data_IF_771057595023
#
_entry.id   IF_771057595023
#
_cell.length_a   1.000
_cell.length_b   1.000
_cell.length_c   1.000
_cell.angle_alpha   90.00
_cell.angle_beta   90.00
_cell.angle_gamma   90.00
#
_symmetry.space_group_name_H-M   'P 1'
#
loop_
_entity.id
_entity.type
_entity.pdbx_description
1 polymer ?
#
# COMPACT_ATOMS: atom_id res chain seq x y z
N UNK A 1 65.47 -55.52 -24.00
CA UNK A 1 65.72 -56.66 -25.12
C UNK A 1 64.05 -57.19 -25.32
N UNK A 2 63.49 -56.59 -25.66
CA UNK A 2 61.87 -56.74 -27.01
C UNK A 2 61.70 -58.39 -26.86
N UNK A 3 60.48 -58.52 -26.54
CA UNK A 3 59.58 -59.21 -26.95
C UNK A 3 57.82 -59.07 -27.46
N UNK A 4 57.69 -59.18 -28.68
CA UNK A 4 56.36 -58.89 -29.52
C UNK A 4 55.59 -59.99 -29.15
N UNK A 5 54.37 -60.19 -28.92
CA UNK A 5 53.63 -61.42 -29.17
C UNK A 5 52.08 -60.95 -30.08
N UNK A 6 52.02 -60.86 -31.21
CA UNK A 6 50.82 -60.96 -31.64
C UNK A 6 49.66 -62.18 -31.68
N UNK A 7 48.57 -61.39 -31.38
CA UNK A 7 47.59 -62.62 -30.33
C UNK A 7 46.38 -62.43 -31.80
N UNK A 8 46.35 -63.35 -33.05
CA UNK A 8 45.47 -63.10 -33.92
C UNK A 8 43.67 -63.14 -33.23
N UNK A 9 43.04 -62.11 -33.65
CA UNK A 9 41.89 -62.03 -33.40
C UNK A 9 41.05 -63.03 -34.31
N UNK A 10 40.22 -63.74 -33.94
CA UNK A 10 38.75 -64.37 -34.81
C UNK A 10 37.82 -63.22 -35.51
N UNK A 11 37.29 -63.30 -36.46
CA UNK A 11 35.80 -62.58 -36.78
C UNK A 11 34.71 -63.43 -35.88
N UNK A 12 33.78 -62.13 -35.67
CA UNK A 12 32.79 -62.25 -34.91
C UNK A 12 31.45 -62.16 -36.11
N UNK A 13 30.63 -63.19 -35.73
CA UNK A 13 29.41 -63.42 -36.82
C UNK A 13 28.65 -62.16 -36.72
N UNK A 14 27.92 -61.64 -38.23
CA UNK A 14 26.68 -61.09 -37.99
C UNK A 14 25.49 -60.87 -37.60
N UNK A 15 25.15 -59.47 -37.24
CA UNK A 15 23.67 -60.09 -36.54
C UNK A 15 22.89 -59.75 -37.37
N UNK A 16 21.80 -60.44 -37.06
CA UNK A 16 20.52 -61.02 -38.10
C UNK A 16 19.57 -59.69 -37.88
N UNK A 17 19.08 -59.56 -39.10
CA UNK A 17 17.82 -58.43 -39.75
C UNK A 17 17.00 -58.52 -38.17
N UNK A 18 16.47 -58.24 -37.65
CA UNK A 18 15.37 -57.90 -37.37
C UNK A 18 14.18 -56.79 -38.10
N UNK A 19 13.61 -57.10 -38.22
CA UNK A 19 12.19 -56.65 -38.89
C UNK A 19 11.30 -56.10 -38.04
N UNK A 20 11.22 -54.62 -37.64
CA UNK A 20 10.67 -53.86 -36.28
C UNK A 20 9.59 -53.43 -36.77
N UNK A 21 8.55 -53.82 -37.43
CA UNK A 21 7.93 -52.16 -38.21
C UNK A 21 6.95 -52.10 -36.39
N UNK A 22 6.93 -51.36 -35.74
CA UNK A 22 6.83 -50.72 -35.20
C UNK A 22 6.27 -49.22 -35.49
N UNK A 23 5.18 -49.02 -36.26
CA UNK A 23 4.69 -47.47 -36.04
C UNK A 23 4.42 -47.01 -34.66
N UNK A 24 5.90 -45.98 -34.74
CA UNK A 24 5.55 -44.84 -33.68
C UNK A 24 4.32 -43.93 -33.23
N UNK A 25 3.72 -44.17 -32.96
CA UNK A 25 2.76 -43.31 -32.30
C UNK A 25 3.01 -41.86 -32.26
N UNK A 26 2.45 -40.76 -32.88
CA UNK A 26 3.21 -39.96 -33.41
C UNK A 26 2.92 -39.05 -31.59
N UNK A 27 4.30 -38.24 -31.39
CA UNK A 27 4.49 -37.96 -29.88
C UNK A 27 3.16 -36.63 -29.61
N UNK A 28 2.57 -36.91 -28.29
CA UNK A 28 1.51 -35.56 -28.59
C UNK A 28 1.92 -34.71 -28.48
N UNK A 29 1.85 -33.69 -29.53
CA UNK A 29 2.36 -32.50 -29.90
C UNK A 29 2.22 -31.42 -28.71
N UNK A 30 2.41 -31.27 -28.06
CA UNK A 30 2.81 -30.10 -27.02
C UNK A 30 2.10 -28.59 -27.45
N UNK A 31 1.46 -28.77 -27.59
CA UNK A 31 1.11 -27.14 -27.85
C UNK A 31 1.70 -26.27 -27.11
N UNK A 32 2.45 -25.76 -28.33
CA UNK A 32 3.08 -24.62 -27.98
C UNK A 32 2.22 -23.36 -27.37
N UNK A 33 2.11 -23.37 -26.17
CA UNK A 33 1.55 -22.30 -25.21
C UNK A 33 1.72 -20.74 -25.95
N UNK A 34 1.70 -20.45 -26.85
CA UNK A 34 2.12 -18.98 -27.71
C UNK A 34 2.19 -17.89 -26.60
N UNK A 35 3.36 -17.60 -25.72
CA UNK A 35 3.71 -16.85 -25.15
C UNK A 35 2.77 -15.40 -25.24
N UNK A 36 1.66 -15.24 -25.27
CA UNK A 36 1.01 -13.60 -25.15
C UNK A 36 2.41 -12.68 -25.02
N UNK A 37 2.82 -11.72 -25.64
CA UNK A 37 3.76 -10.08 -25.65
C UNK A 37 3.42 -9.68 -24.58
N UNK A 38 4.30 -9.37 -23.73
CA UNK A 38 4.08 -8.68 -22.40
C UNK A 38 4.05 -7.30 -23.11
N UNK A 39 3.31 -6.10 -22.45
CA UNK A 39 3.34 -5.02 -22.76
C UNK A 39 4.64 -4.04 -22.51
N UNK A 40 4.61 -3.68 -23.78
CA UNK A 40 6.34 -3.15 -24.04
C UNK A 40 6.04 -1.29 -23.64
N UNK A 41 7.37 -0.66 -23.03
CA UNK A 41 6.82 0.71 -23.35
C UNK A 41 7.02 1.72 -24.62
N UNK A 42 6.41 2.12 -24.63
CA UNK A 42 6.53 3.07 -26.34
C UNK A 42 4.73 2.60 -26.60
N UNK A 43 4.41 1.72 -26.15
CA UNK A 43 2.89 1.01 -27.00
C UNK A 43 1.73 2.03 -26.08
N UNK A 44 1.12 2.09 -27.22
CA UNK A 44 -0.20 2.68 -26.95
C UNK A 44 -0.67 2.06 -25.87
N UNK A 45 -0.67 0.71 -25.41
CA UNK A 45 -1.22 -0.09 -24.29
C UNK A 45 -0.19 0.25 -22.90
N UNK A 46 0.69 0.76 -22.96
CA UNK A 46 1.18 1.08 -22.38
C UNK A 46 1.21 2.51 -21.22
N UNK A 47 0.63 3.04 -22.14
CA UNK A 47 0.48 4.41 -22.11
C UNK A 47 -1.14 4.42 -21.28
N UNK A 48 -2.03 3.19 -22.02
CA UNK A 48 -3.55 3.47 -21.29
C UNK A 48 -3.11 2.72 -19.84
N UNK A 49 -2.94 1.78 -20.15
CA UNK A 49 -2.22 0.73 -18.33
C UNK A 49 -1.68 2.15 -17.86
N UNK A 50 -0.82 2.39 -17.73
CA UNK A 50 -0.04 3.40 -17.08
C UNK A 50 -0.88 4.45 -16.55
N UNK A 51 -1.75 5.23 -17.23
CA UNK A 51 -2.64 6.04 -16.92
C UNK A 51 -4.24 5.44 -16.06
N UNK A 52 -4.49 4.19 -16.53
CA UNK A 52 -5.40 3.58 -15.74
C UNK A 52 -5.19 3.56 -13.96
N UNK A 53 -3.80 2.86 -13.87
CA UNK A 53 -3.46 2.79 -12.69
C UNK A 53 -3.10 3.76 -11.75
N UNK A 54 -2.61 4.59 -13.02
CA UNK A 54 -2.30 6.48 -11.74
C UNK A 54 -3.49 6.97 -11.73
N UNK A 55 -4.64 6.83 -12.50
CA UNK A 55 -5.62 7.67 -11.87
C UNK A 55 -6.50 6.46 -10.66
N UNK A 56 -6.79 5.40 -11.03
CA UNK A 56 -6.97 4.21 -10.01
C UNK A 56 -5.95 4.70 -8.32
N UNK A 57 -4.55 4.70 -8.47
CA UNK A 57 -4.14 5.09 -7.69
C UNK A 57 -4.33 6.75 -6.79
N UNK A 58 -4.85 7.57 -7.35
CA UNK A 58 -5.23 8.65 -7.27
C UNK A 58 -6.51 8.72 -6.85
N UNK A 59 -7.19 7.77 -7.38
CA UNK A 59 -8.83 7.80 -6.65
C UNK A 59 -8.72 7.34 -5.49
N UNK A 60 -8.36 6.14 -5.20
CA UNK A 60 -8.15 5.43 -4.19
C UNK A 60 -7.83 6.14 -2.78
N UNK A 61 -6.69 6.96 -2.61
CA UNK A 61 -6.07 7.55 -1.84
C UNK A 61 -7.23 8.89 -1.77
N UNK A 62 -7.62 9.65 -2.43
CA UNK A 62 -8.49 10.47 -2.28
C UNK A 62 -9.78 10.11 -1.49
N UNK A 63 -10.31 9.05 -1.90
CA UNK A 63 -11.63 8.41 -1.73
C UNK A 63 -10.95 7.86 0.06
N UNK A 64 -10.02 7.39 0.41
CA UNK A 64 -9.52 6.59 1.56
C UNK A 64 -9.67 8.28 2.82
N UNK A 65 -8.52 9.11 2.10
CA UNK A 65 -7.75 10.24 2.80
C UNK A 65 -8.59 11.31 3.00
N UNK A 66 -9.27 11.57 2.17
CA UNK A 66 -10.90 13.06 1.81
C UNK A 66 -11.25 13.29 3.30
N UNK A 67 -11.35 12.45 4.31
CA UNK A 67 -11.80 13.02 5.66
C UNK A 67 -11.14 13.68 6.49
N UNK A 68 -9.91 13.67 6.13
CA UNK A 68 -8.98 13.52 7.11
C UNK A 68 -9.10 15.43 7.60
N UNK A 69 -9.33 16.18 6.86
CA UNK A 69 -9.09 17.47 6.76
C UNK A 69 -10.55 17.95 7.78
N UNK A 70 -11.57 16.95 7.44
CA UNK A 70 -12.92 17.34 8.27
C UNK A 70 -13.20 16.89 8.95
N UNK A 71 -12.54 16.54 9.70
CA UNK A 71 -12.90 15.77 11.29
C UNK A 71 -13.27 16.50 12.47
N UNK A 72 -12.60 17.79 12.43
CA UNK A 72 -13.10 18.96 12.98
C UNK A 72 -15.02 19.04 12.67
N UNK A 73 -14.99 18.94 11.69
CA UNK A 73 -16.14 19.37 11.18
C UNK A 73 -17.43 18.44 11.34
N UNK A 74 -17.37 16.93 11.27
CA UNK A 74 -17.76 16.19 12.22
C UNK A 74 -18.17 16.11 13.23
N UNK A 75 -17.08 16.02 14.44
CA UNK A 75 -16.94 16.42 15.58
C UNK A 75 -18.07 17.31 15.61
N UNK A 76 -18.44 18.76 15.23
CA UNK A 76 -19.39 19.87 15.30
C UNK A 76 -20.52 19.15 15.13
N UNK A 77 -20.75 18.81 13.80
CA UNK A 77 -21.97 18.34 13.10
C UNK A 77 -22.75 17.60 14.04
N UNK A 78 -22.56 16.27 14.42
CA UNK A 78 -22.89 15.14 14.79
C UNK A 78 -22.40 15.39 16.38
N UNK A 79 -21.95 15.87 17.26
CA UNK A 79 -21.62 16.16 18.61
C UNK A 79 -21.22 15.05 18.94
N UNK A 80 -19.88 15.18 18.81
CA UNK A 80 -19.15 13.77 19.17
C UNK A 80 -17.75 13.94 18.99
N UNK A 81 -16.74 12.98 19.85
CA UNK A 81 -15.44 13.82 20.17
C UNK A 81 -14.80 13.28 18.86
N UNK A 82 -13.48 14.19 19.55
CA UNK A 82 -12.41 13.97 18.34
C UNK A 82 -12.00 12.73 18.20
N UNK A 83 -11.68 11.23 19.14
CA UNK A 83 -11.87 9.92 18.68
C UNK A 83 -13.21 9.86 17.90
N UNK A 84 -14.20 9.88 18.41
CA UNK A 84 -15.62 9.66 17.51
C UNK A 84 -15.28 10.22 16.04
N UNK A 85 -14.93 10.68 15.75
CA UNK A 85 -14.87 11.61 14.47
C UNK A 85 -13.95 10.79 13.30
N UNK A 86 -12.72 10.50 14.16
CA UNK A 86 -11.48 9.61 13.52
C UNK A 86 -11.89 8.32 13.34
N UNK A 87 -13.23 7.77 13.87
CA UNK A 87 -13.73 6.59 13.37
C UNK A 87 -14.32 6.53 12.24
N UNK A 88 -14.77 7.81 11.37
CA UNK A 88 -14.70 7.94 9.94
C UNK A 88 -13.92 7.12 9.12
N UNK A 89 -12.49 7.91 9.44
CA UNK A 89 -11.57 7.04 8.81
C UNK A 89 -11.12 5.72 9.27
N UNK A 90 -10.77 5.24 10.66
CA UNK A 90 -10.65 4.02 11.02
C UNK A 90 -11.44 3.29 10.77
N UNK A 91 -12.48 3.27 10.55
CA UNK A 91 -13.45 1.92 10.17
C UNK A 91 -13.58 2.05 8.24
N UNK A 92 -13.06 3.19 7.78
CA UNK A 92 -12.38 2.57 6.35
C UNK A 92 -11.33 1.88 6.06
N UNK A 93 -9.92 2.47 6.77
CA UNK A 93 -8.94 1.75 7.32
C UNK A 93 -8.70 0.10 7.40
N UNK A 94 -9.75 0.12 8.48
CA UNK A 94 -9.40 -1.07 8.76
C UNK A 94 -10.13 -1.91 8.65
N UNK A 95 -11.50 -1.72 7.42
CA UNK A 95 -11.90 -2.74 6.41
C UNK A 95 -11.39 -2.89 5.51
N UNK A 96 -10.44 -2.06 5.04
CA UNK A 96 -9.56 -1.77 3.97
C UNK A 96 -8.21 -3.10 4.56
N UNK A 97 -7.85 -2.78 5.55
CA UNK A 97 -6.53 -3.47 6.04
C UNK A 97 -7.30 -5.63 6.12
N UNK A 98 -8.99 -5.71 6.59
CA UNK A 98 -9.64 -6.81 6.58
C UNK A 98 -9.27 -7.39 5.51
N UNK A 99 -9.98 -6.82 3.85
CA UNK A 99 -10.05 -7.11 2.76
C UNK A 99 -9.08 -7.55 2.04
N UNK A 100 -8.03 -6.80 2.47
CA UNK A 100 -6.90 -7.10 2.39
C UNK A 100 -6.36 -8.67 2.05
N UNK A 101 -6.71 -9.33 2.90
CA UNK A 101 -6.60 -10.81 3.37
C UNK A 101 -7.48 -11.37 2.37
N UNK A 102 -8.46 -10.95 1.67
CA UNK A 102 -9.03 -12.29 0.87
C UNK A 102 -9.29 -11.48 -0.30
N UNK A 103 -9.10 -10.28 -0.73
CA UNK A 103 -9.12 -9.62 -2.29
C UNK A 103 -8.37 -10.12 -3.30
N UNK A 104 -7.06 -10.27 -2.64
CA UNK A 104 -5.66 -10.98 -3.74
C UNK A 104 -6.51 -12.56 -3.93
N UNK A 105 -6.75 -13.45 -2.89
CA UNK A 105 -7.42 -14.77 -3.12
C UNK A 105 -8.50 -14.55 -4.54
N UNK A 106 -9.51 -13.58 -4.09
CA UNK A 106 -10.85 -13.23 -5.13
C UNK A 106 -10.42 -12.86 -6.21
N UNK A 107 -9.54 -11.79 -6.45
CA UNK A 107 -9.28 -11.33 -7.74
C UNK A 107 -8.45 -12.85 -8.51
N UNK A 108 -7.57 -13.88 -7.75
CA UNK A 108 -6.89 -15.18 -8.35
C UNK A 108 -8.33 -15.93 -8.72
N UNK A 109 -9.41 -15.65 -8.31
CA UNK A 109 -10.65 -16.74 -9.08
C UNK A 109 -11.24 -16.02 -10.05
N UNK A 110 -11.90 -14.65 -9.65
CA UNK A 110 -12.64 -13.80 -10.47
C UNK A 110 -12.08 -13.16 -11.72
N UNK A 111 -10.54 -12.50 -10.99
CA UNK A 111 -9.95 -11.64 -12.71
C UNK A 111 -10.03 -10.31 -11.89
N UNK A 112 -8.35 -10.19 -12.12
CA UNK A 112 -7.93 -8.61 -11.82
C UNK A 112 -8.78 -7.57 -12.48
N UNK A 113 -9.16 -7.44 -13.69
CA UNK A 113 -9.73 -6.45 -14.37
C UNK A 113 -10.98 -6.11 -13.47
N UNK A 114 -11.88 -7.18 -13.15
CA UNK A 114 -13.32 -7.42 -12.76
C UNK A 114 -13.33 -6.89 -10.98
N UNK A 115 -12.38 -6.96 -10.47
CA UNK A 115 -12.13 -7.31 -8.73
C UNK A 115 -12.14 -5.56 -8.61
N UNK A 116 -10.85 -4.77 -9.61
CA UNK A 116 -10.51 -3.97 -9.50
C UNK A 116 -11.18 -2.55 -9.80
N UNK A 117 -12.36 -3.24 -10.86
CA UNK A 117 -13.21 -1.62 -10.93
C UNK A 117 -14.40 -1.94 -10.87
N UNK A 118 -14.73 -3.21 -10.26
CA UNK A 118 -15.64 -3.35 -8.58
C UNK A 118 -15.44 -2.46 -7.91
N UNK A 119 -14.12 -2.78 -7.42
CA UNK A 119 -13.55 -1.84 -6.20
C UNK A 119 -13.89 -0.32 -6.38
N UNK A 120 -13.51 -0.27 -7.21
CA UNK A 120 -13.32 1.33 -7.50
C UNK A 120 -14.45 2.00 -7.62
N UNK A 121 -15.71 1.38 -8.49
CA UNK A 121 -16.93 2.10 -8.78
C UNK A 121 -18.15 1.65 -7.45
N UNK A 122 -17.51 0.73 -6.65
CA UNK A 122 -18.44 0.79 -5.27
C UNK A 122 -17.98 1.52 -3.97
N UNK A 123 -16.59 2.01 -4.27
CA UNK A 123 -16.09 3.09 -3.58
C UNK A 123 -16.18 4.32 -3.92
N UNK A 124 -16.21 4.90 -5.01
CA UNK A 124 -16.56 5.84 -5.56
C UNK A 124 -18.60 6.17 -5.63
N UNK A 125 -19.34 4.90 -5.37
CA UNK A 125 -21.05 5.26 -5.13
C UNK A 125 -21.11 5.36 -3.67
N UNK A 126 -20.12 4.43 -3.03
CA UNK A 126 -20.40 4.76 -1.17
C UNK A 126 -20.12 6.44 -0.82
N UNK A 127 -19.54 6.50 -1.21
CA UNK A 127 -18.54 7.85 -1.13
C UNK A 127 -19.52 8.83 -1.22
N UNK A 128 -20.60 9.53 -2.68
CA UNK A 128 -21.44 9.76 -2.57
C UNK A 128 -22.56 9.67 -2.37
N UNK A 129 -22.94 8.18 -1.62
CA UNK A 129 -24.59 8.11 -0.51
C UNK A 129 -23.94 9.01 0.73
N UNK A 130 -22.08 8.93 1.08
CA UNK A 130 -21.82 8.94 2.61
C UNK A 130 -21.84 10.83 2.48
N UNK A 131 -21.60 11.31 1.62
CA UNK A 131 -22.06 12.40 1.25
C UNK A 131 -23.26 13.29 1.73
N UNK A 132 -24.65 11.86 1.71
CA UNK A 132 -25.95 11.97 1.91
C UNK A 132 -26.71 11.73 3.17
N UNK A 133 -25.39 10.86 3.88
CA UNK A 133 -26.13 10.62 5.09
C UNK A 133 -26.02 11.40 5.96
N UNK A 134 -27.05 11.32 6.98
CA UNK A 134 -27.86 12.49 8.12
C UNK A 134 -27.16 11.90 9.26
N UNK A 135 -27.25 10.45 9.50
CA UNK A 135 -26.76 9.68 10.65
C UNK A 135 -25.52 9.65 11.01
N UNK A 136 -24.81 9.53 12.01
CA UNK A 136 -23.24 9.28 12.34
C UNK A 136 -23.00 7.75 11.91
N UNK A 137 -23.65 7.07 12.25
CA UNK A 137 -23.62 5.10 12.08
C UNK A 137 -23.39 5.07 10.78
N UNK A 138 -24.58 5.90 9.35
CA UNK A 138 -24.69 5.80 8.54
C UNK A 138 -23.24 6.13 7.65
N UNK A 139 -23.05 7.20 7.89
CA UNK A 139 -20.88 7.37 7.47
C UNK A 139 -20.32 6.76 7.97
N UNK A 140 -20.68 6.45 9.24
CA UNK A 140 -19.16 5.20 9.87
C UNK A 140 -19.57 3.50 8.77
N UNK A 141 -20.80 3.37 8.16
CA UNK A 141 -21.13 2.22 7.80
C UNK A 141 -20.73 2.07 5.99
N UNK A 142 -21.13 3.32 5.55
CA UNK A 142 -20.26 3.80 4.50
C UNK A 142 -18.78 3.80 4.26
N UNK A 143 -17.99 4.24 5.03
CA UNK A 143 -16.82 4.70 5.62
C UNK A 143 -16.31 3.08 5.31
N UNK A 144 -16.70 2.33 6.04
CA UNK A 144 -16.12 0.78 6.14
C UNK A 144 -16.41 -0.04 4.84
N UNK A 145 -17.65 0.41 4.10
CA UNK A 145 -18.08 -0.34 3.18
C UNK A 145 -16.86 0.63 1.86
N UNK A 146 -16.51 1.66 2.10
CA UNK A 146 -15.28 2.38 0.57
C UNK A 146 -14.47 1.37 1.45
N UNK A 147 -13.92 1.18 2.67
CA UNK A 147 -12.38 0.50 2.55
C UNK A 147 -12.59 -0.42 2.35
N UNK A 148 -13.54 -1.68 2.72
CA UNK A 148 -13.56 -2.78 1.89
C UNK A 148 -13.38 -2.72 0.69
N UNK A 149 -14.63 -1.83 -0.39
CA UNK A 149 -13.82 -2.11 -1.75
C UNK A 149 -12.52 -1.48 -2.12
N UNK A 150 -12.10 -0.67 -1.32
CA UNK A 150 -10.94 -0.21 -1.61
C UNK A 150 -9.63 -1.02 -1.93
N UNK A 151 -9.73 -2.06 -1.01
CA UNK A 151 -8.83 -3.30 -0.50
C UNK A 151 -8.53 -4.09 -2.02
N UNK A 152 -9.91 -4.21 -3.16
CA UNK A 152 -9.45 -4.92 -4.23
C UNK A 152 -8.52 -3.99 -5.11
N UNK A 153 -8.79 -3.03 -4.93
CA UNK A 153 -7.56 -2.21 -6.15
C UNK A 153 -6.41 -2.37 -5.14
N UNK A 154 -6.32 -1.94 -3.98
CA UNK A 154 -4.94 -2.14 -3.38
C UNK A 154 -3.78 -3.72 -3.80
N UNK A 155 -4.82 -4.85 -3.14
CA UNK A 155 -4.24 -5.80 -3.29
C UNK A 155 -3.76 -6.08 -4.65
N UNK A 156 -4.52 -6.06 -5.78
CA UNK A 156 -4.77 -6.87 -6.98
C UNK A 156 -3.74 -5.64 -8.32
N UNK A 157 -3.17 -4.31 -7.68
CA UNK A 157 -2.96 -3.77 -8.73
C UNK A 157 -1.40 -3.94 -9.07
N UNK A 158 -0.66 -4.08 -8.26
CA UNK A 158 0.73 -4.53 -8.22
C UNK A 158 0.59 -6.01 -8.95
N UNK A 159 0.11 -6.79 -8.68
CA UNK A 159 -0.26 -8.08 -9.32
C UNK A 159 -0.46 -8.26 -10.83
N UNK A 160 -1.41 -7.27 -10.77
CA UNK A 160 -1.36 -7.06 -12.71
C UNK A 160 -0.52 -6.79 -13.48
N UNK A 161 0.05 -4.80 -13.16
CA UNK A 161 1.07 -4.62 -13.42
C UNK A 161 2.30 -5.96 -13.32
N UNK A 162 2.41 -6.50 -12.52
CA UNK A 162 3.55 -7.53 -12.73
C UNK A 162 3.36 -8.61 -13.97
N UNK A 163 2.32 -8.90 -13.95
CA UNK A 163 1.79 -10.02 -14.81
C UNK A 163 1.87 -9.57 -16.30
N UNK A 164 1.17 -8.32 -16.61
CA UNK A 164 1.07 -8.05 -17.70
C UNK A 164 2.36 -6.99 -18.37
N UNK A 165 2.77 -6.42 -17.66
CA UNK A 165 3.91 -5.27 -18.24
C UNK A 165 5.35 -6.21 -18.32
N UNK A 166 6.30 -6.23 -19.10
CA UNK A 166 7.53 -6.27 -19.35
C UNK A 166 8.16 -5.97 -18.28
N UNK A 167 8.96 -7.11 -17.76
CA UNK A 167 9.63 -7.14 -16.73
C UNK A 167 10.50 -6.15 -16.20
N UNK A 168 11.20 -5.59 -17.62
CA UNK A 168 12.13 -4.32 -17.45
C UNK A 168 11.58 -2.94 -17.50
N UNK A 169 10.30 -2.73 -17.32
CA UNK A 169 9.26 -1.50 -17.41
C UNK A 169 8.30 -2.43 -16.02
N UNK A 170 8.21 -3.10 -15.65
CA UNK A 170 7.30 -3.25 -14.51
C UNK A 170 7.76 -2.16 -13.01
N UNK A 171 8.83 -2.26 -12.64
CA UNK A 171 9.16 -0.61 -11.72
C UNK A 171 8.76 0.76 -11.59
N UNK A 172 8.94 0.56 -13.21
CA UNK A 172 8.13 2.44 -13.76
C UNK A 172 7.12 2.08 -13.72
N UNK A 173 6.07 1.36 -13.86
CA UNK A 173 4.78 1.29 -13.82
C UNK A 173 4.30 1.08 -12.49
N UNK A 174 4.85 0.54 -11.58
CA UNK A 174 4.44 0.49 -10.22
C UNK A 174 5.01 1.51 -9.52
N UNK A 175 5.89 2.57 -10.15
CA UNK A 175 6.56 3.74 -9.05
C UNK A 175 5.28 5.06 -9.61
N UNK A 176 4.68 5.05 -10.94
CA UNK A 176 4.05 5.68 -11.38
C UNK A 176 2.40 5.52 -10.55
N UNK A 177 1.98 4.08 -10.33
CA UNK A 177 0.95 3.95 -9.68
C UNK A 177 1.07 3.90 -8.27
N UNK A 178 2.09 4.30 -7.66
CA UNK A 178 2.75 4.62 -6.30
C UNK A 178 2.48 6.48 -6.44
N UNK A 179 3.34 7.20 -7.50
CA UNK A 179 2.71 8.58 -7.85
C UNK A 179 1.17 9.14 -8.07
N UNK A 180 0.47 8.15 -7.84
CA UNK A 180 -1.08 8.18 -7.91
C UNK A 180 -2.01 8.28 -6.89
N UNK A 181 -0.71 6.88 -6.37
CA UNK A 181 -1.51 7.27 -4.56
C UNK A 181 -1.00 8.00 -3.63
N UNK A 182 0.39 8.80 -3.91
CA UNK A 182 0.69 9.90 -3.23
C UNK A 182 -0.41 11.13 -3.61
N UNK A 183 -0.35 11.59 -4.75
CA UNK A 183 -0.91 12.58 -5.48
C UNK A 183 -2.09 12.60 -5.28
N UNK A 184 -3.10 11.36 -5.39
CA UNK A 184 -4.16 11.23 -4.35
C UNK A 184 -4.72 11.49 -2.77
N UNK A 185 -3.56 10.94 -2.00
CA UNK A 185 -3.78 11.23 -0.78
C UNK A 185 -3.23 12.79 -0.76
N UNK A 186 -2.57 13.54 -1.21
CA UNK A 186 -2.27 14.90 -1.03
C UNK A 186 -3.79 15.48 -1.41
N UNK A 187 -4.07 16.06 -2.47
CA UNK A 187 -4.97 16.24 -3.49
C UNK A 187 -6.42 16.11 -3.00
N UNK A 188 -6.81 14.53 -2.24
CA UNK A 188 -7.74 14.58 -2.00
C UNK A 188 -8.10 14.86 -0.61
N UNK A 189 -6.99 15.67 0.31
CA UNK A 189 -7.13 16.31 1.68
C UNK A 189 -6.89 17.59 1.16
N UNK A 190 -6.37 18.18 0.21
CA UNK A 190 -6.43 19.99 -0.43
C UNK A 190 -8.08 20.11 -1.13
N UNK A 191 -8.30 19.35 -1.96
CA UNK A 191 -9.99 19.59 -2.14
C UNK A 191 -10.88 19.50 -1.49
N UNK A 192 -10.85 18.86 -0.31
CA UNK A 192 -12.07 18.62 0.67
C UNK A 192 -11.74 19.35 1.49
N UNK A 193 -10.42 19.77 2.16
CA UNK A 193 -10.44 21.12 2.83
C UNK A 193 -10.69 22.58 2.17
N UNK A 194 -10.30 22.47 1.02
CA UNK A 194 -10.58 24.02 0.26
C UNK A 194 -12.36 24.04 0.23
N UNK A 195 -12.93 22.94 -0.14
CA UNK A 195 -14.42 23.13 -0.79
C UNK A 195 -14.82 22.98 0.78
N UNK A 196 -14.66 22.45 2.10
CA UNK A 196 -15.28 22.52 3.08
C UNK A 196 -15.13 23.95 3.78
N UNK A 197 -14.76 24.86 3.03
CA UNK A 197 -14.29 26.41 3.60
C UNK A 197 -15.13 27.53 3.03
N UNK A 198 -15.63 26.76 1.88
CA UNK A 198 -16.89 27.86 1.26
C UNK A 198 -17.96 27.20 0.95
N UNK A 199 -18.40 25.83 1.04
CA UNK A 199 -19.05 24.90 0.70
C UNK A 199 -19.30 24.33 2.05
N UNK A 200 -19.74 22.98 2.16
CA UNK A 200 -20.41 21.97 3.25
C UNK A 200 -19.31 21.09 3.00
N UNK A 201 -19.01 20.02 4.03
CA UNK A 201 -18.06 18.80 4.14
C UNK A 201 -18.45 17.94 2.76
N UNK A 202 -20.44 17.68 2.91
CA UNK A 202 -20.87 17.33 1.87
C UNK A 202 -20.30 17.45 0.84
N UNK A 203 -20.94 18.74 0.01
CA UNK A 203 -20.62 19.00 -1.27
C UNK A 203 -18.66 18.35 -1.50
N UNK A 204 -17.71 18.56 -0.75
CA UNK A 204 -16.85 18.64 -0.60
C UNK A 204 -16.51 16.91 -0.72
N UNK A 205 -17.41 16.17 -0.16
CA UNK A 205 -17.33 14.37 -0.53
C UNK A 205 -18.01 14.13 -1.85
N UNK A 206 -19.18 14.98 -2.24
CA UNK A 206 -19.71 14.51 -3.11
C UNK A 206 -18.83 15.04 -4.14
N UNK A 207 -18.17 16.23 -4.23
CA UNK A 207 -17.37 16.69 -5.31
C UNK A 207 -15.75 15.13 -5.77
N UNK A 208 -15.38 14.70 -4.62
CA UNK A 208 -14.48 13.42 -4.52
C UNK A 208 -15.01 12.12 -5.14
N UNK A 209 -16.63 12.36 -4.76
CA UNK A 209 -16.74 10.93 -5.22
C UNK A 209 -17.08 10.81 -6.33
N UNK A 210 -17.55 11.89 -6.98
CA UNK A 210 -18.19 12.08 -8.46
C UNK A 210 -16.71 11.98 -9.61
N UNK A 211 -15.58 12.72 -8.99
CA UNK A 211 -14.10 12.64 -9.13
C UNK A 211 -13.79 11.18 -9.40
N UNK A 212 -13.80 10.05 -8.40
CA UNK A 212 -13.56 9.03 -8.18
C UNK A 212 -14.34 8.10 -9.10
N UNK A 213 -15.64 8.25 -9.30
CA UNK A 213 -16.29 7.67 -10.17
C UNK A 213 -16.33 7.75 -11.83
N UNK A 214 -15.71 9.21 -12.30
CA UNK A 214 -15.50 9.43 -13.60
C UNK A 214 -14.02 8.67 -13.72
N UNK A 215 -12.88 8.49 -12.57
CA UNK A 215 -12.17 7.79 -12.63
C UNK A 215 -11.94 6.51 -12.85
N UNK A 216 -13.13 5.93 -12.36
CA UNK A 216 -13.42 4.54 -12.19
C UNK A 216 -14.29 4.46 -13.30
N UNK A 217 -14.95 4.96 -14.13
CA UNK A 217 -15.77 4.77 -15.52
C UNK A 217 -14.48 5.04 -16.20
N UNK A 218 -12.88 5.41 -16.25
CA UNK A 218 -11.93 5.49 -17.34
C UNK A 218 -11.19 4.61 -16.92
N UNK A 219 -10.79 3.90 -15.67
CA UNK A 219 -10.31 2.73 -15.81
C UNK A 219 -11.05 1.59 -16.37
N UNK A 220 -12.49 1.59 -16.02
CA UNK A 220 -12.94 0.55 -16.85
C UNK A 220 -12.97 0.22 -18.00
N UNK A 221 -13.19 1.69 -19.23
CA UNK A 221 -12.76 1.28 -20.07
C UNK A 221 -11.47 1.07 -21.24
N UNK A 222 -10.63 1.72 -20.11
CA UNK A 222 -8.87 1.98 -20.84
C UNK A 222 -8.28 0.83 -20.40
N UNK A 223 -8.51 0.44 -19.12
CA UNK A 223 -7.74 -0.66 -19.25
C UNK A 223 -7.83 -2.40 -19.84
N UNK A 224 -7.16 -2.75 -20.71
CA UNK A 224 -6.94 -3.87 -21.42
C UNK A 224 -7.64 -5.14 -20.10
N UNK A 225 -8.28 -6.27 -20.80
CA UNK A 225 -8.35 -7.66 -20.07
C UNK A 225 -6.96 -8.53 -19.97
N UNK A 226 -6.72 -8.79 -18.43
CA UNK A 226 -5.32 -9.32 -18.69
C UNK A 226 -5.55 -10.35 -19.43
N UNK A 227 -4.04 -10.64 -19.95
CA UNK A 227 -3.86 -11.50 -21.08
C UNK A 227 -2.94 -13.11 -20.13
N UNK A 228 -2.34 -12.81 -19.31
CA UNK A 228 -1.53 -13.57 -18.46
C UNK A 228 -2.39 -14.20 -17.25
N UNK A 229 -3.36 -13.75 -17.06
CA UNK A 229 -4.13 -14.30 -15.75
C UNK A 229 -4.11 -15.75 -16.34
N UNK A 230 -4.44 -16.44 -15.02
CA UNK A 230 -4.45 -17.77 -14.75
C UNK A 230 -5.04 -17.74 -13.29
N UNK A 231 -6.36 -17.92 -13.31
CA UNK A 231 -7.39 -19.00 -12.07
C UNK A 231 -6.55 -20.01 -12.07
N UNK A 232 -6.47 -19.63 -10.45
CA UNK A 232 -5.90 -20.16 -9.41
C UNK A 232 -7.10 -20.60 -8.14
N UNK A 233 -7.26 -21.82 -7.83
CA UNK A 233 -8.30 -22.40 -6.77
C UNK A 233 -7.83 -21.71 -5.72
N UNK A 234 -8.95 -21.05 -4.70
CA UNK A 234 -8.67 -21.12 -3.72
C UNK A 234 -8.12 -22.52 -2.54
N UNK A 235 -6.47 -22.38 -2.06
CA UNK A 235 -6.24 -23.42 -1.09
C UNK A 235 -6.13 -22.98 0.08
N UNK A 236 -7.41 -22.45 1.24
CA UNK A 236 -7.35 -22.23 2.40
C UNK A 236 -5.82 -22.47 3.22
N UNK A 237 -5.56 -23.73 3.00
CA UNK A 237 -4.90 -24.27 3.81
C UNK A 237 -3.53 -24.48 3.48
N UNK A 238 -3.24 -23.76 2.55
CA UNK A 238 -2.12 -23.37 1.85
C UNK A 238 -1.72 -21.96 2.19
N UNK A 239 -3.00 -20.96 2.25
CA UNK A 239 -2.53 -20.02 3.11
C UNK A 239 -2.89 -19.73 4.41
N UNK A 240 -2.94 -20.26 5.45
CA UNK A 240 -2.73 -20.67 6.82
C UNK A 240 -1.58 -21.15 6.95
N UNK A 241 -0.70 -21.95 6.09
CA UNK A 241 0.33 -22.66 6.24
C UNK A 241 1.58 -21.29 6.05
N UNK A 242 1.59 -20.82 5.14
CA UNK A 242 2.22 -19.63 4.71
C UNK A 242 1.86 -18.36 5.70
N UNK A 243 0.97 -18.37 6.64
CA UNK A 243 0.47 -17.26 7.59
C UNK A 243 1.59 -17.53 8.69
N UNK A 244 1.42 -19.40 9.09
CA UNK A 244 2.10 -19.56 10.19
C UNK A 244 3.82 -19.20 9.84
N UNK A 245 4.05 -19.69 8.71
CA UNK A 245 5.73 -19.59 8.31
C UNK A 245 5.88 -18.21 8.60
N UNK A 246 5.37 -17.12 7.89
CA UNK A 246 5.86 -16.33 8.57
C UNK A 246 6.07 -14.97 9.79
N UNK A 247 4.68 -15.85 10.41
CA UNK A 247 5.18 -15.70 12.34
C UNK A 247 6.20 -16.46 12.51
N UNK A 248 6.70 -17.44 12.08
CA UNK A 248 7.78 -18.18 12.64
C UNK A 248 9.43 -17.13 12.60
N UNK A 249 9.11 -16.52 11.39
CA UNK A 249 10.42 -15.50 10.94
C UNK A 249 10.83 -14.95 11.61
N UNK A 250 11.85 -14.67 12.50
CA UNK A 250 12.25 -13.64 13.52
C UNK A 250 12.12 -12.14 13.37
N UNK A 251 12.15 -11.82 11.48
CA UNK A 251 12.52 -10.59 11.06
C UNK A 251 10.87 -9.90 10.77
N UNK A 252 10.10 -10.77 10.50
CA UNK A 252 8.82 -10.42 9.57
C UNK A 252 8.23 -9.85 10.37
N UNK A 253 7.69 -10.44 11.83
CA UNK A 253 6.78 -10.25 12.82
C UNK A 253 7.03 -8.21 13.27
N UNK A 254 8.37 -8.10 13.45
CA UNK A 254 9.04 -7.16 13.60
C UNK A 254 9.04 -5.96 12.46
N UNK A 255 9.25 -6.19 11.07
CA UNK A 255 8.46 -5.40 9.96
C UNK A 255 6.91 -5.23 9.76
N UNK A 256 6.30 -5.99 10.18
CA UNK A 256 4.64 -6.05 10.48
C UNK A 256 4.52 -4.96 12.05
N UNK A 257 5.28 -5.08 12.96
CA UNK A 257 5.12 -4.81 14.25
C UNK A 257 5.74 -2.86 13.89
N UNK A 258 6.36 -2.92 12.63
CA UNK A 258 7.46 -1.10 12.29
C UNK A 258 5.89 -0.74 10.83
N UNK A 259 5.50 -1.45 10.17
CA UNK A 259 4.41 -0.63 9.82
C UNK A 259 3.56 -0.53 10.28
N UNK A 260 2.96 -1.01 11.29
CA UNK A 260 1.70 -0.31 12.24
C UNK A 260 1.86 0.96 12.74
N UNK A 261 3.38 0.90 13.65
CA UNK A 261 3.98 2.04 14.32
C UNK A 261 3.65 3.28 13.93
N UNK A 262 4.67 3.08 12.16
CA UNK A 262 5.07 4.32 11.77
C UNK A 262 3.97 4.78 11.36
N UNK A 263 3.07 4.10 10.27
CA UNK A 263 1.54 4.49 10.04
C UNK A 263 0.53 4.61 11.17
N UNK A 264 0.60 3.83 11.89
CA UNK A 264 -0.34 4.95 12.86
C UNK A 264 0.19 6.09 13.54
N UNK A 265 1.18 6.53 13.92
CA UNK A 265 1.81 7.60 13.88
C UNK A 265 1.59 8.79 12.72
N UNK A 266 2.00 8.34 11.94
CA UNK A 266 1.24 9.45 10.82
C UNK A 266 -0.11 9.84 10.99
N UNK A 267 -0.81 8.96 10.76
CA UNK A 267 -2.16 8.54 10.72
C UNK A 267 -2.53 9.57 12.01
N UNK A 268 -1.88 9.18 13.15
CA UNK A 268 -2.59 10.33 14.82
C UNK A 268 -1.96 11.88 14.37
N UNK A 269 -0.99 12.21 13.45
CA UNK A 269 -1.31 13.56 13.00
C UNK A 269 -1.45 13.94 12.51
N UNK A 270 -1.92 13.44 11.46
CA UNK A 270 -3.00 14.31 10.21
C UNK A 270 -4.52 14.44 10.92
N UNK A 271 -4.81 13.69 11.88
CA UNK A 271 -6.14 13.64 12.21
C UNK A 271 -6.21 14.38 13.21
N UNK A 272 -5.05 14.73 13.65
CA UNK A 272 -5.86 15.62 15.04
C UNK A 272 -4.81 17.25 14.72
N UNK A 273 -3.99 17.42 13.83
CA UNK A 273 -3.42 18.71 13.39
C UNK A 273 -4.00 19.63 13.09
N UNK A 274 -5.26 19.21 12.99
CA UNK A 274 -6.80 20.40 12.01
C UNK A 274 -7.40 20.95 13.24
N UNK A 275 -7.98 20.11 14.47
CA UNK A 275 -8.13 20.72 15.65
C UNK A 275 -7.43 21.81 16.49
N UNK A 276 -5.68 21.30 16.03
CA UNK A 276 -5.21 22.47 17.17
C UNK A 276 -5.19 23.27 16.40
N UNK A 277 -4.99 23.88 14.82
CA UNK A 277 -4.99 24.54 14.11
C UNK A 277 -6.01 25.52 13.64
N UNK A 278 -7.11 24.97 13.73
CA UNK A 278 -8.31 25.64 13.38
C UNK A 278 -8.79 26.18 15.01
N UNK A 279 -8.01 25.80 16.00
CA UNK A 279 -8.55 26.49 17.31
C UNK A 279 -7.81 27.54 17.67
N UNK A 280 -8.11 28.03 19.07
CA UNK A 280 -6.67 28.74 19.80
C UNK A 280 -5.73 28.61 19.62
N UNK A 281 -4.49 29.10 19.40
CA UNK A 281 -4.39 30.21 19.23
C UNK A 281 -4.37 30.83 17.52
N UNK A 282 -4.59 29.87 16.80
CA UNK A 282 -4.08 30.02 15.39
C UNK A 282 -5.23 30.22 14.51
N UNK A 283 -6.49 29.56 14.92
CA UNK A 283 -8.13 30.05 13.64
C UNK A 283 -7.66 30.16 12.58
N UNK A 284 -6.52 29.33 11.95
CA UNK A 284 -6.74 28.72 10.59
C UNK A 284 -7.99 28.69 9.88
N UNK A 285 -8.15 28.15 8.25
CA UNK A 285 -9.52 28.13 8.03
C UNK A 285 -8.92 26.70 7.65
N UNK A 286 -10.33 26.29 7.26
CA UNK A 286 -10.34 24.75 6.89
C UNK A 286 -9.59 24.44 5.12
N UNK A 287 -9.56 25.48 4.49
CA UNK A 287 -8.38 25.70 3.29
C UNK A 287 -7.31 25.12 3.60
N UNK A 288 -6.33 25.86 4.99
CA UNK A 288 -5.24 25.81 4.93
C UNK A 288 -5.20 24.74 5.57
N UNK A 289 -5.81 24.25 6.35
CA UNK A 289 -5.29 22.95 7.37
C UNK A 289 -5.39 21.95 5.86
N UNK A 290 -6.15 21.88 4.90
CA UNK A 290 -6.17 21.15 3.67
C UNK A 290 -5.07 21.59 2.86
N UNK A 291 -4.28 22.54 2.93
CA UNK A 291 -3.33 22.68 1.85
C UNK A 291 -1.64 22.36 2.42
N UNK A 292 -1.64 22.19 4.05
CA UNK A 292 -0.97 21.18 4.45
C UNK A 292 -0.31 20.03 4.08
N UNK A 293 -1.17 19.16 3.27
CA UNK A 293 -1.08 17.99 2.91
C UNK A 293 -0.22 18.36 1.49
N UNK A 294 0.00 19.39 1.43
CA UNK A 294 1.48 19.58 0.50
C UNK A 294 2.66 19.12 1.13
N UNK A 295 2.90 18.87 2.62
CA UNK A 295 4.00 18.25 3.06
C UNK A 295 4.25 16.72 1.95
N UNK A 296 3.21 16.72 1.79
CA UNK A 296 3.56 15.03 0.84
C UNK A 296 4.72 15.22 0.20
N UNK A 297 4.72 16.31 -0.85
CA UNK A 297 5.73 16.17 -1.78
C UNK A 297 7.00 15.94 -1.13
N UNK A 298 7.53 16.28 -0.31
CA UNK A 298 8.93 16.19 0.39
C UNK A 298 8.82 14.46 0.84
N UNK A 299 7.76 14.04 0.78
CA UNK A 299 7.58 11.85 0.66
C UNK A 299 8.41 11.57 -1.02
N UNK A 300 7.94 12.21 -1.94
CA UNK A 300 7.83 11.82 -3.44
C UNK A 300 9.78 12.23 -2.78
N UNK A 301 9.93 13.03 -2.14
CA UNK A 301 11.64 13.13 -2.80
C UNK A 301 12.75 12.36 -1.33
N UNK A 302 12.30 11.98 -0.70
CA UNK A 302 12.57 11.33 0.39
C UNK A 302 12.53 9.65 0.01
N UNK A 303 11.15 9.22 -0.46
CA UNK A 303 11.35 7.81 -0.56
C UNK A 303 12.14 7.34 -1.58
N UNK A 304 12.58 7.62 -2.58
CA UNK A 304 13.40 7.43 -3.57
C UNK A 304 15.00 7.30 -2.99
N UNK A 305 15.17 8.16 -2.53
CA UNK A 305 16.76 8.83 -1.79
C UNK A 305 16.62 7.96 -0.82
N UNK A 306 15.92 7.11 -0.09
CA UNK A 306 16.01 6.53 0.99
C UNK A 306 16.63 4.97 1.01
N UNK A 307 15.66 4.74 -0.31
CA UNK A 307 16.02 3.36 -0.89
C UNK A 307 17.06 3.45 -2.35
N UNK A 308 17.39 4.27 -2.33
CA UNK A 308 19.06 4.46 -2.70
C UNK A 308 20.24 3.90 -1.67
N UNK A 309 20.29 4.78 -0.76
CA UNK A 309 20.98 4.73 0.52
C UNK A 309 20.76 3.46 0.90
N UNK A 310 19.94 2.80 1.42
CA UNK A 310 19.94 1.32 1.64
C UNK A 310 20.93 0.40 0.87
N UNK A 311 21.74 0.85 -0.75
CA UNK A 311 22.61 0.10 -1.01
C UNK A 311 23.94 0.31 -0.34
N UNK A 312 24.25 1.37 0.34
CA UNK A 312 25.34 1.85 0.63
C UNK A 312 26.06 2.09 2.27
N UNK A 313 24.28 2.47 2.78
CA UNK A 313 24.43 2.04 4.48
C UNK A 313 23.89 1.04 4.85
N UNK A 314 23.01 0.09 4.23
CA UNK A 314 22.13 -0.76 4.56
C UNK A 314 20.87 -0.50 4.78
N UNK A 315 20.16 -1.59 5.16
CA UNK A 315 18.36 -1.13 5.13
C UNK A 315 18.04 -0.43 6.62
N UNK A 316 18.84 -1.32 7.91
CA UNK A 316 18.48 -0.93 9.69
C UNK A 316 19.00 0.27 9.40
N UNK A 317 20.06 0.84 9.09
CA UNK A 317 20.71 2.20 9.44
C UNK A 317 19.89 3.49 9.25
N UNK A 318 18.96 3.30 7.68
CA UNK A 318 18.36 4.24 6.96
C UNK A 318 16.72 4.14 7.88
N UNK A 319 16.31 3.09 7.92
CA UNK A 319 15.17 2.71 8.56
C UNK A 319 15.18 3.37 10.10
N UNK A 320 16.36 3.09 10.84
CA UNK A 320 16.15 4.10 12.51
C UNK A 320 16.60 5.80 11.79
N UNK A 321 17.84 5.61 10.77
CA UNK A 321 17.28 7.44 10.47
C UNK A 321 16.00 8.16 10.43
N UNK A 322 15.61 7.44 9.67
CA UNK A 322 14.10 8.17 8.83
C UNK A 322 12.73 7.86 10.18
N UNK A 323 12.56 6.82 11.03
CA UNK A 323 12.38 6.71 11.99
C UNK A 323 12.75 8.19 12.96
N UNK A 324 13.72 8.48 13.21
CA UNK A 324 14.41 9.72 14.55
C UNK A 324 14.06 10.86 13.57
N UNK A 325 13.72 10.38 12.19
CA UNK A 325 13.45 11.88 11.40
C UNK A 325 12.07 12.28 11.65
N UNK A 326 10.91 11.32 11.62
CA UNK A 326 9.52 11.28 12.27
C UNK A 326 9.59 11.52 13.61
N UNK A 327 10.42 10.89 14.41
CA UNK A 327 10.69 11.98 16.60
C UNK A 327 10.57 13.15 16.12
N UNK A 328 11.91 13.50 15.77
CA UNK A 328 12.09 14.97 15.21
C UNK A 328 11.22 16.01 14.98
N UNK A 329 10.30 15.61 13.76
CA UNK A 329 9.52 16.29 13.08
C UNK A 329 8.48 16.28 13.77
N UNK A 330 8.12 15.15 14.80
CA UNK A 330 6.54 15.52 15.61
C UNK A 330 7.16 16.49 16.64
N UNK A 331 8.17 16.79 17.39
CA UNK A 331 8.91 17.35 18.49
C UNK A 331 8.75 19.03 17.64
N UNK A 332 9.36 19.29 16.90
CA UNK A 332 9.33 20.23 16.14
C UNK A 332 7.55 21.27 16.20
N UNK A 333 7.04 20.12 15.40
CA UNK A 333 5.34 20.48 15.93
C UNK A 333 5.01 20.72 17.24
N UNK A 334 5.43 20.73 18.49
CA UNK A 334 5.13 21.02 19.78
C UNK A 334 5.39 22.78 19.47
N UNK A 335 6.38 23.13 19.15
CA UNK A 335 6.54 24.68 18.74
C UNK A 335 5.52 25.79 18.82
N UNK A 336 4.89 26.66 19.29
CA UNK A 336 3.80 27.69 19.11
C UNK A 336 3.95 28.49 17.20
N UNK A 337 5.03 28.64 16.73
CA UNK A 337 4.68 29.00 15.68
C UNK A 337 4.02 28.25 14.72
N UNK A 338 3.29 28.88 13.60
CA UNK A 338 2.61 27.93 12.41
C UNK A 338 3.63 27.34 11.23
N UNK A 339 5.08 28.71 10.90
CA UNK A 339 6.08 28.05 10.42
C UNK A 339 6.61 26.98 10.90
N UNK A 340 6.96 26.88 12.46
CA UNK A 340 7.73 25.53 13.13
C UNK A 340 6.94 24.57 13.20
N UNK A 341 5.44 24.43 13.01
CA UNK A 341 4.55 23.43 12.83
C UNK A 341 4.53 22.54 11.39
N UNK A 342 4.67 23.56 10.20
CA UNK A 342 4.64 23.45 8.97
C UNK A 342 6.10 22.63 8.86
N UNK A 343 7.29 23.18 9.60
CA UNK A 343 8.58 22.47 9.35
C UNK A 343 8.83 20.95 10.14
N UNK A 344 8.04 20.82 11.40
CA UNK A 344 7.80 19.76 11.64
C UNK A 344 6.97 18.92 11.19
N UNK A 345 5.71 19.44 10.32
CA UNK A 345 5.31 18.14 9.73
C UNK A 345 5.86 17.64 8.04
N UNK A 346 6.95 18.49 7.64
CA UNK A 346 7.41 18.26 6.48
C UNK A 346 8.57 17.53 6.46
N UNK A 347 9.12 17.63 7.89
CA UNK A 347 10.33 16.45 8.73
C UNK A 347 9.58 15.26 8.93
N UNK A 348 8.72 15.26 9.23
CA UNK A 348 7.96 14.56 10.03
C UNK A 348 7.60 13.52 8.65
N UNK A 349 6.65 13.64 7.74
CA UNK A 349 6.35 13.32 6.22
C UNK A 349 7.64 12.74 5.74
N UNK A 350 8.58 13.62 5.20
CA UNK A 350 9.70 12.96 4.93
C UNK A 350 10.30 11.37 5.59
N UNK A 351 10.75 11.59 6.46
CA UNK A 351 10.64 10.63 7.56
C UNK A 351 9.83 9.44 7.41
N UNK A 352 8.32 9.40 7.25
CA UNK A 352 7.37 8.77 7.29
C UNK A 352 7.47 8.16 5.54
N UNK A 353 7.65 8.78 4.84
CA UNK A 353 7.74 8.09 3.54
C UNK A 353 9.07 6.97 3.50
N UNK A 354 9.99 7.55 3.93
CA UNK A 354 11.26 6.86 3.81
C UNK A 354 11.24 5.71 4.71
N UNK A 355 10.92 5.89 5.94
CA UNK A 355 10.96 4.65 6.89
C UNK A 355 9.50 3.09 6.01
N UNK A 356 8.48 3.76 5.46
CA UNK A 356 8.03 2.77 4.62
C UNK A 356 8.21 2.27 3.52
N UNK A 357 9.46 3.17 2.98
CA UNK A 357 9.99 2.78 1.32
C UNK A 357 10.94 1.76 2.20
N UNK A 358 11.61 1.77 2.96
CA UNK A 358 12.61 0.81 3.32
C UNK A 358 11.67 -0.37 4.16
N UNK A 359 11.12 -0.10 4.75
CA UNK A 359 10.48 -1.53 5.80
C UNK A 359 9.66 -2.32 4.64
N UNK A 360 8.96 -1.61 3.48
CA UNK A 360 7.88 -2.78 2.58
C UNK A 360 9.01 -3.20 1.70
N UNK A 361 10.57 -2.27 1.25
CA UNK A 361 11.39 -3.50 0.14
C UNK A 361 11.92 -4.44 0.90
N UNK A 362 12.30 -4.01 2.73
CA UNK A 362 13.03 -5.26 2.99
C UNK A 362 12.05 -6.58 3.41
N UNK A 363 10.38 -6.15 3.61
CA UNK A 363 9.43 -7.56 3.48
C UNK A 363 9.88 -8.20 2.48
N UNK A 364 10.20 -7.37 1.10
CA UNK A 364 10.59 -8.11 -0.29
C UNK A 364 11.61 -8.95 0.12
N UNK A 365 12.65 -8.19 0.39
CA UNK A 365 13.61 -9.25 0.19
C UNK A 365 13.89 -9.97 1.48
N UNK A 366 13.23 -9.77 2.56
CA UNK A 366 13.58 -11.32 3.59
C UNK A 366 12.36 -12.40 3.57
N UNK A 367 11.25 -12.21 2.85
CA UNK A 367 10.00 -13.25 2.63
C UNK A 367 10.96 -14.46 1.58
N UNK A 368 11.17 -15.13 2.00
CA UNK A 368 11.39 -16.18 1.16
C UNK A 368 10.80 -17.00 0.17
N UNK A 369 9.17 -17.36 0.80
CA UNK A 369 8.13 -18.09 0.09
C UNK A 369 7.02 -17.03 0.68
N UNK A 370 6.02 -17.35 -1.06
CA UNK A 370 4.34 -16.59 -0.82
C UNK A 370 5.08 -14.85 -0.32
N UNK A 371 5.76 -14.07 -1.22
CA UNK A 371 6.90 -12.63 -0.84
C UNK A 371 5.12 -11.82 -0.93
N UNK A 372 4.28 -12.24 -2.30
CA UNK A 372 2.71 -11.18 -1.54
C UNK A 372 2.20 -11.54 -0.45
N UNK A 373 1.97 -12.57 -0.21
CA UNK A 373 1.15 -12.76 1.41
C UNK A 373 2.13 -12.30 2.56
N UNK A 374 3.24 -11.67 2.74
CA UNK A 374 4.02 -11.18 3.93
C UNK A 374 4.18 -10.17 3.22
N UNK A 375 3.51 -9.50 2.19
CA UNK A 375 3.50 -8.12 2.06
C UNK A 375 1.76 -7.22 1.89
N UNK A 376 1.26 -8.47 2.19
CA UNK A 376 -0.16 -7.91 2.40
C UNK A 376 -0.34 -8.18 4.30
N UNK A 377 0.15 -9.17 4.46
CA UNK A 377 0.27 -9.09 5.90
C UNK A 377 0.72 -7.79 6.72
N UNK A 378 2.02 -7.15 5.94
CA UNK A 378 2.60 -6.04 6.68
C UNK A 378 1.59 -4.72 5.98
N UNK A 379 0.93 -4.50 5.25
CA UNK A 379 -0.04 -3.55 4.80
C UNK A 379 -1.24 -3.87 5.62
N UNK A 380 -1.56 -5.03 6.02
CA UNK A 380 -2.61 -5.16 6.90
C UNK A 380 -2.43 -4.84 8.46
N UNK A 381 -0.79 -4.94 8.73
CA UNK A 381 -0.18 -4.22 9.96
C UNK A 381 -0.55 -2.74 9.94
N UNK A 382 -0.26 -2.24 9.18
CA UNK A 382 0.09 -1.19 8.47
C UNK A 382 -1.10 -0.47 8.53
N UNK A 383 -2.45 -1.06 7.86
CA UNK A 383 -3.83 -0.27 7.94
C UNK A 383 -4.44 -0.30 9.54
N UNK A 384 -3.93 -1.23 9.93
CA UNK A 384 -4.40 -1.46 11.46
C UNK A 384 -4.08 -0.45 12.31
N UNK A 385 -2.89 0.20 11.97
CA UNK A 385 -1.83 0.90 12.90
C UNK A 385 -2.58 2.03 12.58
N UNK A 386 -3.21 2.24 11.49
CA UNK A 386 -3.69 3.91 11.10
C UNK A 386 -4.83 3.95 12.04
N UNK A 387 -5.62 2.36 11.58
CA UNK A 387 -6.90 2.37 12.11
C UNK A 387 -6.88 2.81 13.77
N UNK A 388 -6.42 1.46 14.46
CA UNK A 388 -6.74 1.85 15.86
C UNK A 388 -5.55 2.88 16.48
N UNK A 389 -4.23 3.45 16.42
CA UNK A 389 -3.71 4.35 16.89
C UNK A 389 -4.20 5.62 16.34
N UNK A 390 -4.95 5.93 15.15
CA UNK A 390 -5.44 6.88 14.91
C UNK A 390 -6.78 7.41 15.66
N UNK A 391 -7.35 5.98 15.94
CA UNK A 391 -8.25 6.67 16.80
C UNK A 391 -8.31 6.74 18.47
N UNK A 392 -6.90 6.05 19.09
CA UNK A 392 -6.65 6.35 20.30
C UNK A 392 -5.61 7.44 20.22
N UNK A 393 -5.27 8.00 19.26
CA UNK A 393 -4.70 9.37 19.50
C UNK A 393 -5.85 10.47 20.30
N UNK A 394 -7.13 10.19 20.07
CA UNK A 394 -7.99 11.55 19.93
C UNK A 394 -8.55 11.29 21.57
N UNK A 395 -7.87 9.82 22.40
CA UNK A 395 -7.95 9.65 23.96
C UNK A 395 -6.80 11.22 24.43
N UNK A 396 -5.70 11.01 23.70
CA UNK A 396 -4.61 11.96 24.25
C UNK A 396 -5.00 13.82 23.98
N UNK A 397 -5.52 13.19 22.85
CA UNK A 397 -5.97 14.84 22.26
C UNK A 397 -6.44 15.26 23.31
N UNK A 398 -8.17 14.63 23.75
CA UNK A 398 -8.84 14.94 24.88
C UNK A 398 -8.45 15.79 26.05
N UNK A 399 -7.46 14.47 26.77
CA UNK A 399 -7.13 14.85 28.04
C UNK A 399 -6.32 16.06 28.24
N UNK A 400 -5.07 15.85 27.10
CA UNK A 400 -3.99 16.72 27.25
C UNK A 400 -3.18 17.75 25.84
N UNK A 401 -4.42 17.93 24.97
CA UNK A 401 -4.65 18.29 23.65
C UNK A 401 -3.60 17.75 23.08
N UNK A 402 -2.60 19.00 22.45
CA UNK A 402 -1.53 18.54 21.01
C UNK A 402 -0.21 17.83 21.96
N UNK A 403 0.28 18.36 23.25
CA UNK A 403 1.06 17.93 23.93
C UNK A 403 0.60 16.27 23.89
N UNK A 404 -0.44 15.54 24.69
CA UNK A 404 -0.78 14.28 24.71
C UNK A 404 -0.72 13.58 23.11
N UNK A 405 -0.82 14.31 21.85
CA UNK A 405 -0.91 13.32 21.03
C UNK A 405 0.06 13.69 20.72
N UNK A 406 1.40 14.23 20.63
CA UNK A 406 2.38 14.57 20.82
C UNK A 406 3.37 13.66 21.55
N UNK A 407 3.23 12.96 22.27
CA UNK A 407 3.79 12.28 23.54
C UNK A 407 3.28 10.74 23.33
N UNK A 408 2.30 10.68 22.79
CA UNK A 408 1.36 9.13 22.38
C UNK A 408 2.12 8.47 20.73
N UNK A 409 2.48 9.83 19.82
CA UNK A 409 3.12 9.66 18.76
C UNK A 409 4.81 9.31 18.94
N UNK A 410 5.65 10.04 20.24
CA UNK A 410 6.84 9.97 20.14
C UNK A 410 6.85 8.66 21.11
N UNK A 411 5.87 8.13 22.03
CA UNK A 411 6.00 6.42 22.53
C UNK A 411 6.08 5.71 21.66
N UNK A 412 4.99 5.87 20.36
CA UNK A 412 5.27 5.09 19.62
C UNK A 412 6.60 4.45 18.41
N UNK A 413 6.96 5.77 18.65
CA UNK A 413 8.01 6.21 17.52
C UNK A 413 9.27 5.66 18.08
N UNK A 414 9.66 5.83 19.42
CA UNK A 414 10.45 5.17 20.54
C UNK A 414 10.68 4.04 20.32
N UNK A 415 8.88 2.94 20.25
CA UNK A 415 9.24 1.90 20.49
C UNK A 415 9.47 1.15 18.75
N UNK A 416 9.17 1.81 17.43
CA UNK A 416 9.67 1.50 16.79
C UNK A 416 11.30 1.67 16.66
N UNK A 417 11.72 2.51 16.82
CA UNK A 417 13.36 2.84 16.53
C UNK A 417 14.00 1.32 17.41
N UNK A 418 12.94 0.96 18.99
CA UNK A 418 13.48 -0.35 19.32
C UNK A 418 13.30 -1.12 18.67
N UNK A 419 11.82 -1.61 17.95
CA UNK A 419 12.09 -2.43 17.27
C UNK A 419 12.67 -3.02 15.83
N UNK A 420 13.34 -1.54 14.92
CA UNK A 420 13.87 -1.39 13.77
C UNK A 420 15.53 -1.92 14.53
N UNK A 421 16.02 -1.41 16.02
CA UNK A 421 16.82 -1.82 16.67
C UNK A 421 17.11 -2.98 16.87
N UNK A 422 16.29 -3.88 17.46
CA UNK A 422 16.18 -5.65 17.31
C UNK A 422 16.11 -5.98 15.94
N UNK A 423 15.65 -5.35 14.74
CA UNK A 423 15.40 -6.24 13.36
C UNK A 423 16.72 -5.54 12.86
N UNK A 424 17.73 -4.75 12.93
CA UNK A 424 19.19 -4.25 12.36
C UNK A 424 20.00 -5.42 13.08
N UNK A 425 19.79 -6.20 14.11
CA UNK A 425 20.72 -7.08 14.82
C UNK A 425 20.27 -8.50 14.53
N UNK A 426 19.12 -8.89 14.11
CA UNK A 426 19.18 -10.08 13.29
C UNK A 426 19.97 -10.06 12.26
N UNK A 427 20.37 -11.38 12.32
CA UNK A 427 21.37 -12.01 10.84
C UNK A 427 20.06 -11.93 9.27
N UNK A 428 20.83 -11.94 8.53
CA UNK A 428 20.00 -11.83 7.10
C UNK A 428 19.75 -13.11 6.79
N UNK A 429 18.87 -13.17 6.10
CA UNK A 429 17.77 -14.43 6.18
C UNK A 429 18.75 -15.38 5.40
N UNK A 430 19.24 -16.52 5.75
CA UNK A 430 20.59 -16.99 5.00
C UNK A 430 20.30 -17.73 3.91
N UNK A 431 21.19 -16.99 2.60
CA UNK A 431 20.78 -17.60 1.64
C UNK A 431 20.81 -19.22 1.89
N UNK A 432 19.76 -19.93 1.44
CA UNK A 432 19.63 -21.74 1.09
C UNK A 432 19.94 -21.61 -0.45
#
# INVERSE_FOLDING_TARGET
VTTSTRTTATPAPAPAANDDSTASAPAPKVARLSKRPYIQRGTPEFIRVTLAFFSAGLATFALLYCVQPILPLLSQDFNISPAGSSLSLSAATGMLAFGLMFTGPLSDAVGRKSVMVVALMLAAICTLICSLMTSWHGILLMRALIGLSLSGVAAVAMTYLSEEIHPSFVALSMGLYISGNSIGGMSGRLVTGVLSDFFSWRIALAVIGLFALAAACMFWRILPASKHFRPTSLRPRTLVINFKLHWRDPGLPLLFAEGFLIMGSFVTLFNYIGYRLLAQPYYLSQAVVGLLSIVYLTGSYSSPKAGALTSRYGRGPILLASIGMMLIGVLITSFPPVITIFIGMMVFTAGFFAAHSVASSWIGHRARRAKAQASSLYLFCYYAGSSVAGTLGGIFWLNLGWSGVVAFIATMLLLALYVGQRLRQLPEAAKI
#
